data_IF_961114368248
#
_entry.id   IF_961114368248
#
_cell.length_a   1.000
_cell.length_b   1.000
_cell.length_c   1.000
_cell.angle_alpha   90.00
_cell.angle_beta   90.00
_cell.angle_gamma   90.00
#
_symmetry.space_group_name_H-M   'P 1'
#
loop_
_entity.id
_entity.type
_entity.pdbx_description
1 polymer ?
#
# COMPACT_ATOMS: atom_id res chain seq x y z
N UNK A 1 -0.33 -6.66 -11.63
CA UNK A 1 0.99 -6.56 -11.86
C UNK A 1 1.68 -7.47 -12.34
N UNK A 2 2.70 -7.26 -13.12
CA UNK A 2 3.68 -7.89 -13.89
C UNK A 2 4.75 -8.75 -13.46
N UNK A 3 5.33 -8.46 -11.88
CA UNK A 3 5.90 -8.86 -10.83
C UNK A 3 5.42 -9.18 -9.75
N UNK A 4 5.50 -10.21 -8.74
CA UNK A 4 5.07 -9.96 -7.33
C UNK A 4 6.19 -10.89 -6.80
N UNK A 5 6.57 -10.02 -5.30
CA UNK A 5 7.73 -10.29 -4.90
C UNK A 5 7.47 -10.70 -3.52
N UNK A 6 7.47 -11.87 -2.95
CA UNK A 6 7.30 -12.28 -1.36
C UNK A 6 8.58 -12.15 -0.71
N UNK A 7 8.24 -10.71 0.05
CA UNK A 7 9.45 -9.60 1.25
C UNK A 7 9.63 -10.96 2.39
N UNK A 8 9.14 -12.50 2.33
CA UNK A 8 9.63 -12.95 3.24
C UNK A 8 10.42 -13.94 2.92
N UNK A 9 10.61 -14.27 1.34
CA UNK A 9 11.73 -15.04 0.97
C UNK A 9 13.16 -14.15 0.23
N UNK A 10 12.90 -12.78 -0.34
CA UNK A 10 13.30 -11.58 -0.82
C UNK A 10 13.36 -10.58 -0.88
N UNK A 11 14.61 -10.19 -0.90
CA UNK A 11 14.54 -8.66 -0.42
C UNK A 11 13.92 -7.28 -1.52
N UNK A 12 13.10 -7.17 -1.50
CA UNK A 12 12.11 -6.40 -2.59
C UNK A 12 13.18 -5.24 -3.16
N UNK A 13 14.20 -4.59 -2.69
CA UNK A 13 14.97 -3.35 -2.91
C UNK A 13 15.90 -3.90 -4.31
N UNK A 14 16.53 -5.28 -3.69
CA UNK A 14 17.16 -5.51 -4.58
C UNK A 14 16.96 -6.63 -5.61
N UNK A 15 15.45 -7.22 -5.98
CA UNK A 15 14.80 -7.57 -6.75
C UNK A 15 14.32 -6.34 -7.84
N UNK A 16 13.52 -5.30 -7.20
CA UNK A 16 13.51 -3.87 -8.09
C UNK A 16 14.94 -3.53 -8.47
N UNK A 17 15.98 -3.33 -7.79
CA UNK A 17 17.01 -2.94 -8.42
C UNK A 17 17.81 -4.23 -9.77
N UNK A 18 17.58 -5.10 -9.50
CA UNK A 18 17.72 -6.03 -10.51
C UNK A 18 16.87 -5.77 -11.67
N UNK A 19 15.85 -5.52 -11.95
CA UNK A 19 14.64 -5.04 -12.44
C UNK A 19 14.80 -4.13 -13.41
N UNK A 20 15.23 -3.12 -12.79
CA UNK A 20 15.51 -2.04 -13.56
C UNK A 20 17.12 -1.20 -13.46
N UNK A 21 18.28 -2.26 -13.91
CA UNK A 21 19.72 -2.35 -14.16
C UNK A 21 20.51 -1.67 -13.37
N UNK A 22 19.92 -1.78 -11.90
CA UNK A 22 20.31 -0.65 -11.17
C UNK A 22 19.65 0.48 -10.58
N UNK A 23 19.40 1.07 -11.47
CA UNK A 23 18.70 2.99 -11.48
C UNK A 23 17.40 2.94 -10.18
N UNK A 24 16.44 2.28 -9.98
CA UNK A 24 15.65 2.19 -9.74
C UNK A 24 14.04 2.42 -9.97
N UNK A 25 12.94 2.50 -9.58
CA UNK A 25 11.62 2.34 -9.91
C UNK A 25 11.44 4.04 -10.39
N UNK A 26 10.89 4.96 -11.55
CA UNK A 26 10.24 6.39 -11.32
C UNK A 26 9.24 6.76 -10.67
N UNK A 27 8.71 5.43 -9.77
CA UNK A 27 7.90 5.92 -8.82
C UNK A 27 7.54 4.44 -7.67
N UNK A 28 7.53 5.13 -6.78
CA UNK A 28 6.89 3.90 -6.30
C UNK A 28 5.60 4.71 -5.04
N UNK A 29 4.51 3.61 -4.15
CA UNK A 29 3.96 3.75 -3.31
C UNK A 29 4.14 2.74 -2.11
N UNK A 30 4.49 3.69 -1.13
CA UNK A 30 4.32 3.32 0.48
C UNK A 30 2.70 3.41 1.25
N UNK A 31 1.95 1.88 1.21
CA UNK A 31 0.61 1.41 1.39
C UNK A 31 0.53 1.01 2.56
N UNK A 32 1.76 1.13 3.48
CA UNK A 32 1.62 0.20 5.15
C UNK A 32 1.26 0.87 6.19
N UNK A 33 2.82 2.09 6.00
CA UNK A 33 2.77 3.03 6.73
C UNK A 33 3.73 2.52 8.06
N UNK A 34 4.85 1.77 7.25
CA UNK A 34 6.05 1.49 8.19
C UNK A 34 6.89 1.74 7.90
N UNK A 35 7.92 1.92 8.81
CA UNK A 35 9.87 2.44 8.91
C UNK A 35 10.24 1.60 7.75
N UNK A 36 10.18 -0.09 8.12
CA UNK A 36 10.83 -0.96 6.98
C UNK A 36 10.25 -0.72 5.37
N UNK A 37 9.22 -0.78 5.20
CA UNK A 37 8.46 -0.08 3.66
C UNK A 37 8.70 1.57 3.45
N UNK A 38 8.74 2.43 3.77
CA UNK A 38 9.19 3.29 4.01
C UNK A 38 10.70 3.53 3.13
N UNK A 39 11.56 2.85 4.26
CA UNK A 39 12.78 2.89 3.72
C UNK A 39 13.31 2.41 2.42
N UNK A 40 12.24 0.99 2.53
CA UNK A 40 12.57 0.32 0.73
C UNK A 40 11.93 1.26 -0.35
N UNK A 41 11.19 1.78 -0.09
CA UNK A 41 10.57 2.89 -1.48
C UNK A 41 11.82 4.04 -1.79
N UNK A 42 12.13 4.50 -0.46
CA UNK A 42 13.39 5.42 -0.74
C UNK A 42 14.56 4.51 -1.36
N UNK A 43 14.96 3.73 -1.35
CA UNK A 43 16.45 2.81 -1.67
C UNK A 43 15.38 2.38 -3.30
N UNK A 44 14.67 1.93 -3.19
CA UNK A 44 14.08 1.65 -4.97
C UNK A 44 13.99 2.37 -5.99
N UNK A 45 13.40 3.94 -5.27
CA UNK A 45 13.23 4.77 -6.08
C UNK A 45 14.64 5.55 -7.33
N UNK A 46 14.89 5.36 -8.33
CA UNK A 46 15.44 6.54 -8.63
C UNK A 46 16.00 7.77 -8.30
N UNK A 47 17.22 8.66 -8.48
CA UNK A 47 17.21 9.76 -8.30
C UNK A 47 16.17 10.20 -9.81
N UNK A 48 15.64 11.62 -9.15
CA UNK A 48 14.59 12.55 -9.78
C UNK A 48 13.05 11.80 -9.16
N UNK A 49 13.06 10.50 -8.92
CA UNK A 49 11.62 10.02 -8.81
C UNK A 49 10.70 10.45 -7.70
N UNK A 50 9.59 9.84 -7.98
CA UNK A 50 8.60 10.33 -6.77
C UNK A 50 8.30 8.81 -5.64
N UNK A 51 8.40 9.36 -4.75
CA UNK A 51 7.38 8.55 -3.69
C UNK A 51 6.18 8.92 -3.03
N UNK A 52 5.12 7.91 -3.42
CA UNK A 52 3.70 8.77 -2.76
C UNK A 52 3.72 7.24 -1.92
N UNK A 53 3.42 8.02 -0.11
CA UNK A 53 3.55 7.76 0.97
C UNK A 53 1.74 7.94 1.07
N UNK A 54 0.95 6.54 1.09
CA UNK A 54 -0.71 6.79 1.69
C UNK A 54 -1.01 5.89 3.13
N UNK A 55 0.69 4.89 3.36
CA UNK A 55 0.13 4.21 4.63
C UNK A 55 -0.01 5.44 5.49
N UNK A 56 -0.15 4.99 6.80
CA UNK A 56 -0.54 5.65 8.51
C UNK A 56 0.66 5.20 9.14
N UNK A 57 1.79 6.04 9.43
CA UNK A 57 2.97 5.96 10.39
C UNK A 57 2.35 6.25 11.77
N UNK A 58 1.43 5.56 12.55
CA UNK A 58 0.74 5.50 14.13
C UNK A 58 2.16 5.19 14.82
N UNK A 59 3.16 5.04 14.22
CA UNK A 59 4.61 4.98 15.53
C UNK A 59 5.46 5.89 15.58
N UNK A 60 5.86 5.91 16.81
CA UNK A 60 7.16 6.77 17.00
C UNK A 60 6.79 8.32 16.47
N UNK A 61 7.98 9.06 16.82
CA UNK A 61 7.92 10.95 17.03
C UNK A 61 8.85 10.90 15.53
N UNK A 62 9.40 9.97 15.04
CA UNK A 62 10.16 10.47 13.61
C UNK A 62 10.05 9.08 12.33
N UNK A 63 9.99 9.92 11.05
CA UNK A 63 10.21 8.88 10.02
C UNK A 63 12.01 8.97 9.77
N UNK A 64 12.42 7.87 9.71
CA UNK A 64 13.98 7.91 9.22
C UNK A 64 13.98 7.91 7.98
N UNK A 65 15.04 8.41 7.17
CA UNK A 65 15.13 8.14 5.79
C UNK A 65 16.61 7.75 5.85
N UNK A 66 16.49 7.23 5.26
CA UNK A 66 18.61 6.63 4.93
C UNK A 66 19.37 7.13 3.57
N UNK A 67 19.98 8.17 4.71
CA UNK A 67 20.99 9.29 3.63
C UNK A 67 21.19 9.37 2.99
N UNK A 68 21.95 7.87 2.29
CA UNK A 68 23.23 7.90 1.10
C UNK A 68 21.78 7.22 -0.04
N UNK A 69 20.72 6.95 0.21
CA UNK A 69 19.65 6.58 -0.83
C UNK A 69 18.58 7.37 -1.05
N UNK A 70 18.79 8.74 -0.01
CA UNK A 70 17.89 9.90 -0.52
C UNK A 70 18.88 10.65 -1.43
N UNK A 71 20.00 9.99 -1.38
CA UNK A 71 21.17 11.35 -2.48
C UNK A 71 21.93 12.33 -1.49
N UNK A 72 21.96 12.06 -0.25
CA UNK A 72 22.81 13.05 0.75
C UNK A 72 22.04 14.55 0.71
N UNK A 73 20.49 14.82 0.22
CA UNK A 73 19.50 15.69 0.35
C UNK A 73 20.09 16.44 -1.50
N UNK A 74 20.36 16.07 -2.31
CA UNK A 74 20.83 16.15 -3.71
C UNK A 74 20.10 15.09 -4.95
N UNK A 75 19.60 14.19 -3.78
CA UNK A 75 18.41 13.41 -4.84
C UNK A 75 17.57 13.47 -6.02
N UNK A 76 17.21 14.65 -5.84
CA UNK A 76 15.76 15.40 -6.07
C UNK A 76 14.49 14.46 -5.99
N UNK A 77 14.44 13.80 -5.56
CA UNK A 77 13.55 12.61 -5.09
C UNK A 77 12.29 13.45 -4.75
N UNK A 78 11.45 13.00 -5.05
CA UNK A 78 10.04 13.80 -4.48
C UNK A 78 9.07 13.11 -3.15
N UNK A 79 8.50 13.59 -2.24
CA UNK A 79 8.15 12.68 -1.10
C UNK A 79 6.64 13.06 -1.41
N UNK A 80 5.68 12.53 -1.75
CA UNK A 80 4.23 13.08 -1.72
C UNK A 80 3.28 12.43 -0.77
N UNK A 81 3.14 12.85 0.14
CA UNK A 81 2.34 12.28 1.19
C UNK A 81 0.34 13.26 0.73
N UNK A 82 -0.38 12.33 1.92
CA UNK A 82 -1.83 12.63 1.40
C UNK A 82 -2.63 11.46 2.41
N UNK A 83 -4.00 12.23 2.69
CA UNK A 83 -5.10 11.24 3.02
C UNK A 83 -5.97 11.43 1.84
N UNK A 84 -6.76 10.10 1.42
CA UNK A 84 -7.60 10.15 0.82
C UNK A 84 -9.25 11.05 0.69
N UNK A 85 -9.23 12.16 0.08
CA UNK A 85 -10.11 12.72 0.37
C UNK A 85 -11.37 11.96 0.63
N UNK A 86 -12.47 12.27 1.38
CA UNK A 86 -13.91 12.01 1.97
C UNK A 86 -14.87 13.05 1.06
N UNK A 87 -16.29 12.44 1.37
CA UNK A 87 -17.34 13.47 0.56
C UNK A 87 -17.86 12.90 -0.37
N UNK A 88 -19.11 13.33 -0.61
CA UNK A 88 -20.23 12.65 -2.07
C UNK A 88 -19.74 12.41 -3.28
N UNK A 89 -19.15 13.73 -3.54
CA UNK A 89 -18.43 13.80 -4.87
C UNK A 89 -17.53 13.00 -5.01
N UNK A 90 -16.86 12.96 -4.25
CA UNK A 90 -15.69 11.57 -4.50
C UNK A 90 -16.23 10.16 -4.42
N UNK A 91 -17.45 10.21 -3.21
CA UNK A 91 -18.00 8.54 -3.16
C UNK A 91 -18.86 8.44 -4.73
N UNK A 92 -19.47 9.31 -5.39
CA UNK A 92 -20.51 9.41 -6.55
C UNK A 92 -19.14 9.46 -7.68
N UNK A 93 -18.16 9.64 -7.79
CA UNK A 93 -16.85 9.45 -8.83
C UNK A 93 -16.44 7.80 -8.89
N UNK A 94 -16.43 6.67 -7.40
CA UNK A 94 -16.50 6.07 -7.49
C UNK A 94 -16.96 4.74 -7.68
N UNK A 95 -17.92 5.28 -7.45
CA UNK A 95 -19.52 4.70 -7.93
C UNK A 95 -19.57 4.27 -9.30
N UNK A 96 -19.18 5.80 -10.12
CA UNK A 96 -19.09 5.27 -11.27
C UNK A 96 -18.15 4.65 -11.53
N UNK A 97 -16.99 4.29 -11.22
CA UNK A 97 -16.01 3.24 -11.59
C UNK A 97 -16.34 2.12 -11.86
N UNK A 98 -17.26 1.53 -10.57
CA UNK A 98 -18.06 0.26 -10.22
C UNK A 98 -19.02 0.02 -11.81
N UNK A 99 -20.20 1.15 -11.96
CA UNK A 99 -20.77 1.57 -12.79
C UNK A 99 -21.02 0.78 -14.36
N UNK A 100 -19.72 1.37 -14.20
CA UNK A 100 -18.71 1.00 -16.05
C UNK A 100 -18.21 0.02 -16.16
N UNK A 101 -18.09 -0.52 -14.84
CA UNK A 101 -17.35 -2.14 -15.28
C UNK A 101 -15.64 -1.52 -15.28
N UNK A 102 -15.41 -0.38 -14.52
CA UNK A 102 -13.93 -0.30 -14.98
C UNK A 102 -12.94 -0.84 -13.75
N UNK A 103 -13.97 -0.80 -12.59
CA UNK A 103 -12.98 -1.78 -11.34
C UNK A 103 -14.34 -2.48 -10.74
N UNK A 104 -13.82 -3.93 -10.37
CA UNK A 104 -14.58 -4.73 -9.78
C UNK A 104 -14.07 -5.20 -8.34
N UNK A 105 -14.23 -5.22 -7.23
CA UNK A 105 -13.77 -4.65 -6.09
C UNK A 105 -14.60 -6.24 -5.14
N UNK A 106 -15.37 -7.07 -6.16
CA UNK A 106 -16.16 -8.36 -5.20
C UNK A 106 -14.93 -9.26 -5.31
N UNK A 107 -13.87 -9.90 -5.65
CA UNK A 107 -12.71 -10.36 -5.21
C UNK A 107 -12.35 -10.15 -4.12
N UNK A 108 -12.27 -8.94 -4.02
CA UNK A 108 -11.66 -8.60 -2.49
C UNK A 108 -12.96 -8.65 -1.31
N UNK A 109 -14.25 -9.40 -1.20
CA UNK A 109 -14.87 -9.76 -0.24
C UNK A 109 -14.70 -11.19 -0.10
N UNK A 110 -14.04 -11.77 0.92
CA UNK A 110 -13.42 -13.33 0.78
C UNK A 110 -14.49 -13.46 1.29
N UNK A 111 -14.82 -13.22 2.34
CA UNK A 111 -15.81 -13.83 3.86
C UNK A 111 -17.26 -12.45 3.88
N UNK A 112 -18.80 -13.58 4.32
CA UNK A 112 -19.51 -13.15 4.49
C UNK A 112 -20.16 -13.60 6.06
N UNK A 113 -20.49 -12.57 7.01
CA UNK A 113 -20.77 -12.74 8.30
C UNK A 113 -22.13 -12.17 8.40
N UNK A 114 -23.11 -12.52 9.72
CA UNK A 114 -24.04 -11.99 10.34
C UNK A 114 -23.28 -11.15 11.10
N UNK A 115 -23.81 -9.72 11.81
CA UNK A 115 -23.89 -9.05 12.58
C UNK A 115 -23.63 -9.73 13.78
N UNK A 116 -24.42 -10.50 14.49
CA UNK A 116 -23.97 -11.25 15.15
C UNK A 116 -22.67 -12.08 15.56
N UNK A 117 -21.87 -12.73 14.09
CA UNK A 117 -20.89 -12.93 13.99
C UNK A 117 -19.78 -12.09 13.89
N UNK A 118 -19.51 -10.83 14.62
CA UNK A 118 -19.08 -9.70 14.04
C UNK A 118 -17.58 -9.96 14.85
N UNK A 119 -17.93 -10.39 15.98
CA UNK A 119 -16.09 -10.52 16.86
C UNK A 119 -15.01 -11.75 15.79
N UNK A 120 -15.82 -12.54 15.61
CA UNK A 120 -15.33 -13.84 14.66
C UNK A 120 -14.49 -12.98 13.18
N UNK A 121 -15.29 -12.01 12.73
CA UNK A 121 -15.00 -11.31 11.53
C UNK A 121 -13.23 -10.64 11.54
N UNK A 122 -13.44 -10.06 12.76
CA UNK A 122 -12.62 -9.43 13.39
C UNK A 122 -11.18 -10.19 14.13
N UNK A 123 -11.48 -11.46 14.03
CA UNK A 123 -10.46 -11.83 14.41
C UNK A 123 -9.81 -12.45 13.44
N UNK A 124 -10.43 -13.27 12.67
CA UNK A 124 -9.86 -13.36 11.19
C UNK A 124 -8.97 -12.39 10.13
N UNK A 125 -9.47 -11.46 10.45
CA UNK A 125 -9.29 -9.86 9.85
C UNK A 125 -7.58 -9.88 10.97
N UNK A 126 -7.86 -9.64 11.79
CA UNK A 126 -6.61 -9.49 12.51
C UNK A 126 -4.89 -10.58 12.33
N UNK A 127 -5.97 -11.88 12.59
CA UNK A 127 -4.94 -12.97 12.33
C UNK A 127 -4.63 -13.53 10.68
N UNK A 128 -5.33 -12.79 9.90
CA UNK A 128 -5.44 -13.21 8.60
C UNK A 128 -4.92 -14.81 8.24
N UNK A 129 -5.97 -15.04 8.87
CA UNK A 129 -6.10 -16.59 8.73
C UNK A 129 -7.18 -17.12 7.48
N UNK A 130 -7.68 -18.18 7.24
CA UNK A 130 -8.82 -18.86 5.74
C UNK A 130 -8.28 -17.89 4.72
N UNK A 131 -7.15 -17.03 4.17
CA UNK A 131 -6.92 -16.42 3.37
C UNK A 131 -8.36 -14.93 3.18
N UNK A 132 -8.31 -14.65 4.80
CA UNK A 132 -9.29 -13.41 4.48
C UNK A 132 -8.59 -11.83 4.37
N UNK A 133 -9.72 -11.29 3.11
CA UNK A 133 -8.87 -9.85 2.76
C UNK A 133 -10.07 -9.30 3.58
N UNK A 134 -11.08 -9.08 3.06
CA UNK A 134 -12.47 -8.21 3.27
C UNK A 134 -13.84 -9.09 3.76
N UNK A 135 -13.72 -8.97 4.96
CA UNK A 135 -15.40 -9.75 6.04
C UNK A 135 -16.56 -8.67 5.32
N UNK A 136 -17.80 -8.94 4.89
CA UNK A 136 -18.99 -8.17 4.68
C UNK A 136 -19.81 -8.96 5.90
N UNK A 137 -20.40 -7.52 6.59
CA UNK A 137 -21.14 -7.99 7.57
C UNK A 137 -22.55 -7.64 6.93
N UNK A 138 -23.29 -8.54 7.00
CA UNK A 138 -24.73 -8.25 7.00
C UNK A 138 -25.55 -8.19 7.95
N UNK A 139 -26.33 -7.28 8.15
CA UNK A 139 -27.45 -7.09 8.88
C UNK A 139 -29.30 -7.44 9.23
N UNK A 140 -28.95 -8.93 8.21
CA UNK A 140 -30.35 -9.29 7.60
C UNK A 140 -29.90 -11.04 8.38
#
# INVERSE_FOLDING_TARGET
ADVVIDFTEQDPVEVILSLTDGQGVDSSIEALGAQATFEACIKATRPGGTISNIGYHGEGNYVQMPRKEWGVGMGDKVIRTGLCPGGAERMKRLMRLLETGRVNPLPLTTHRFRFSDVEKAFELMRTKADGMLKPLITFA
#
